data_IF_755252269615
#
_entry.id   IF_755252269615
#
_cell.length_a   1.000
_cell.length_b   1.000
_cell.length_c   1.000
_cell.angle_alpha   90.00
_cell.angle_beta   90.00
_cell.angle_gamma   90.00
#
_symmetry.space_group_name_H-M   'P 1'
#
loop_
_entity.id
_entity.type
_entity.pdbx_description
1 polymer ?
#
# COMPACT_ATOMS: atom_id res chain seq x y z
N UNK A 1 -14.18 -2.89 -20.00
CA UNK A 1 -12.62 -3.24 -19.33
C UNK A 1 -12.08 -4.38 -18.61
N UNK A 2 -11.45 -5.37 -18.71
CA UNK A 2 -11.17 -6.48 -18.53
C UNK A 2 -10.05 -5.99 -17.53
N UNK A 3 -10.01 -7.08 -16.52
CA UNK A 3 -9.64 -7.09 -15.13
C UNK A 3 -7.56 -7.04 -15.74
N UNK A 4 -6.98 -7.24 -16.92
CA UNK A 4 -5.94 -7.29 -16.58
C UNK A 4 -5.50 -5.91 -17.87
N UNK A 5 -6.65 -5.57 -18.72
CA UNK A 5 -6.86 -4.36 -19.30
C UNK A 5 -6.34 -2.93 -18.01
N UNK A 6 -7.57 -3.17 -17.12
CA UNK A 6 -7.62 -2.23 -15.56
C UNK A 6 -5.96 -2.48 -15.05
N UNK A 7 -5.48 -3.51 -15.03
CA UNK A 7 -4.12 -3.10 -13.39
C UNK A 7 -3.19 -2.69 -14.79
N UNK A 8 -3.22 -3.27 -15.97
CA UNK A 8 -2.08 -2.02 -17.12
C UNK A 8 -2.42 -0.78 -17.28
N UNK A 9 -3.64 -0.17 -17.63
CA UNK A 9 -4.01 0.92 -17.46
C UNK A 9 -3.64 1.71 -16.68
N UNK A 10 -4.02 1.54 -15.18
CA UNK A 10 -4.15 2.59 -13.86
C UNK A 10 -2.88 2.09 -13.12
N UNK A 11 -2.45 1.04 -12.70
CA UNK A 11 -1.59 0.32 -11.84
C UNK A 11 0.03 0.36 -12.35
N UNK A 12 -0.03 -0.95 -13.15
CA UNK A 12 1.37 -1.06 -13.71
C UNK A 12 2.17 0.31 -14.51
N UNK A 13 1.10 1.38 -15.08
CA UNK A 13 1.46 2.34 -15.75
C UNK A 13 1.88 3.59 -14.43
N UNK A 14 1.73 3.21 -13.20
CA UNK A 14 1.83 4.17 -11.96
C UNK A 14 3.14 4.15 -11.69
N UNK A 15 3.57 5.78 -11.63
CA UNK A 15 5.02 5.92 -11.48
C UNK A 15 5.30 5.28 -10.22
N UNK A 16 4.54 4.94 -8.86
CA UNK A 16 4.80 4.10 -7.65
C UNK A 16 5.12 2.95 -8.21
N UNK A 17 4.92 2.08 -9.39
CA UNK A 17 4.59 0.59 -9.93
C UNK A 17 6.17 0.49 -10.77
N UNK A 18 6.82 2.11 -10.55
CA UNK A 18 8.91 1.21 -11.33
C UNK A 18 9.32 0.84 -10.13
N UNK A 19 10.62 0.03 -10.57
CA UNK A 19 11.15 -0.57 -9.93
C UNK A 19 12.32 0.20 -9.04
N UNK A 20 12.23 -0.58 -8.10
CA UNK A 20 12.79 -0.21 -6.35
C UNK A 20 14.08 -1.29 -6.22
N UNK A 21 14.99 -0.56 -5.01
CA UNK A 21 16.40 -1.04 -4.97
C UNK A 21 15.91 -2.67 -4.50
N UNK A 22 14.81 -2.94 -3.49
CA UNK A 22 14.40 -3.32 -3.05
C UNK A 22 13.56 -4.71 -3.18
N UNK A 23 12.54 -3.96 -4.52
CA UNK A 23 11.94 -4.93 -5.52
C UNK A 23 12.57 -5.51 -6.27
N UNK A 24 12.99 -7.08 -6.24
CA UNK A 24 13.76 -7.52 -7.41
C UNK A 24 12.43 -7.89 -8.59
N UNK A 25 11.42 -7.82 -8.60
CA UNK A 25 10.31 -8.30 -9.30
C UNK A 25 9.00 -7.50 -9.08
N UNK A 26 8.44 -6.92 -9.71
CA UNK A 26 7.03 -6.07 -9.36
C UNK A 26 6.07 -6.63 -10.13
N UNK A 27 5.16 -5.81 -10.41
CA UNK A 27 3.93 -6.00 -11.13
C UNK A 27 4.37 -6.91 -12.34
N UNK A 28 3.77 -8.16 -13.01
CA UNK A 28 3.49 -8.80 -14.36
C UNK A 28 3.85 -10.28 -14.59
N UNK A 29 4.36 -10.62 -13.08
CA UNK A 29 4.46 -12.07 -13.26
C UNK A 29 3.32 -12.44 -11.64
N UNK A 30 2.93 -14.23 -11.13
CA UNK A 30 2.38 -14.78 -10.28
C UNK A 30 2.70 -14.31 -9.23
N UNK A 31 4.07 -13.53 -8.61
CA UNK A 31 4.31 -12.84 -7.22
C UNK A 31 5.53 -11.75 -7.23
N UNK A 32 5.39 -10.73 -6.77
CA UNK A 32 6.60 -9.87 -6.40
C UNK A 32 7.44 -10.54 -5.35
N UNK A 33 8.76 -10.22 -5.62
CA UNK A 33 10.06 -10.84 -5.03
C UNK A 33 10.38 -9.46 -4.74
N UNK A 34 10.84 -9.41 -2.68
CA UNK A 34 11.32 -8.29 -2.35
C UNK A 34 12.36 -8.78 -1.52
N UNK A 35 13.69 -8.62 -1.62
CA UNK A 35 15.21 -8.32 -0.88
C UNK A 35 15.75 -7.21 -0.53
N UNK A 36 14.92 -7.75 0.56
CA UNK A 36 15.36 -7.04 2.25
C UNK A 36 16.84 -6.94 2.22
N UNK A 37 17.56 -6.11 2.71
CA UNK A 37 19.47 -6.10 2.53
C UNK A 37 19.41 -7.11 3.77
N UNK A 38 20.58 -7.81 4.19
CA UNK A 38 20.57 -8.83 4.87
C UNK A 38 21.07 -8.07 6.42
N UNK A 39 20.55 -8.84 7.33
CA UNK A 39 20.65 -8.31 8.87
C UNK A 39 19.31 -7.58 9.32
N UNK A 40 18.96 -7.33 7.99
CA UNK A 40 17.26 -6.59 8.34
C UNK A 40 16.02 -7.64 8.21
N UNK A 41 14.61 -7.19 9.21
CA UNK A 41 13.51 -8.49 8.72
C UNK A 41 12.17 -7.13 7.99
N UNK A 42 11.94 -8.27 7.86
CA UNK A 42 10.59 -7.28 7.03
C UNK A 42 9.33 -7.02 8.48
N UNK A 43 8.93 -5.99 8.60
CA UNK A 43 7.78 -5.60 8.86
C UNK A 43 6.80 -5.50 7.66
N UNK A 44 5.14 -6.20 8.31
CA UNK A 44 4.21 -6.44 7.58
C UNK A 44 3.12 -5.91 8.26
N UNK A 45 2.16 -5.08 7.41
CA UNK A 45 0.57 -5.18 8.14
C UNK A 45 -0.11 -4.94 7.03
N UNK A 46 -1.45 -5.06 7.44
CA UNK A 46 -2.80 -5.12 6.56
C UNK A 46 -3.55 -4.69 7.01
N UNK A 47 -4.28 -3.54 6.06
CA UNK A 47 -5.78 -3.08 6.54
C UNK A 47 -6.94 -3.44 5.49
N UNK A 48 -7.82 -2.97 6.22
CA UNK A 48 -8.83 -2.96 5.13
C UNK A 48 -10.34 -1.87 5.22
N UNK A 49 -10.12 -1.07 4.22
CA UNK A 49 -11.53 0.06 4.38
C UNK A 49 -12.58 -0.58 3.47
N UNK A 50 -13.72 -0.18 3.73
CA UNK A 50 -15.07 -0.55 3.22
C UNK A 50 -15.69 0.25 3.17
N UNK A 51 -16.68 0.75 2.39
CA UNK A 51 -17.28 1.70 2.09
C UNK A 51 -18.72 1.97 3.35
N UNK A 52 -18.93 2.71 3.12
CA UNK A 52 -20.01 2.88 4.54
C UNK A 52 -19.73 2.15 6.33
N UNK A 53 -18.42 1.82 5.94
CA UNK A 53 -17.79 1.67 7.71
C UNK A 53 -16.98 2.10 7.63
N UNK A 54 -15.80 2.42 6.75
CA UNK A 54 -14.69 3.22 7.11
C UNK A 54 -14.20 4.53 6.49
N UNK A 55 -15.71 4.86 5.29
CA UNK A 55 -15.78 5.76 4.58
C UNK A 55 -17.05 6.07 3.67
N UNK A 56 -17.60 7.23 3.54
CA UNK A 56 -19.06 7.56 3.23
C UNK A 56 -18.71 6.84 1.50
N UNK A 57 -20.29 6.86 1.03
CA UNK A 57 -20.14 6.62 -0.32
C UNK A 57 -19.80 7.88 -1.33
N UNK A 58 -19.00 7.97 -2.14
CA UNK A 58 -19.30 9.21 -2.76
C UNK A 58 -18.22 9.95 -2.94
N UNK A 59 -17.03 9.54 -2.18
CA UNK A 59 -15.90 10.05 -1.63
C UNK A 59 -14.88 10.21 -2.98
N UNK A 60 -14.05 11.06 -2.89
CA UNK A 60 -13.41 11.29 -3.89
C UNK A 60 -11.87 10.62 -3.83
N UNK A 61 -12.21 9.82 -5.56
CA UNK A 61 -11.51 8.80 -5.42
C UNK A 61 -9.52 9.20 -4.97
N UNK A 62 -8.91 10.29 -5.33
CA UNK A 62 -8.25 10.62 -5.04
C UNK A 62 -7.44 10.74 -3.85
N UNK A 63 -8.39 11.24 -2.91
CA UNK A 63 -8.50 11.55 -1.46
C UNK A 63 -8.54 9.91 -0.80
N UNK A 64 -9.35 9.31 -0.97
CA UNK A 64 -9.63 7.70 -0.63
C UNK A 64 -8.14 6.94 -0.55
N UNK A 65 -7.38 7.19 -1.80
CA UNK A 65 -6.60 6.06 -2.09
C UNK A 65 -5.61 6.80 -1.33
N UNK A 66 -5.13 7.79 -1.09
CA UNK A 66 -4.57 9.00 -0.39
C UNK A 66 -4.25 8.28 1.40
N UNK A 67 -5.75 8.55 1.75
CA UNK A 67 -6.62 7.79 2.94
C UNK A 67 -5.59 6.34 3.22
N UNK A 68 -5.98 5.31 2.09
CA UNK A 68 -5.90 4.23 2.36
C UNK A 68 -4.53 3.96 2.59
N UNK A 69 -3.74 4.43 1.81
CA UNK A 69 -2.57 3.58 1.86
C UNK A 69 -1.86 4.74 3.08
N UNK A 70 -2.12 5.90 3.60
CA UNK A 70 -1.73 6.38 4.78
C UNK A 70 -1.96 5.73 5.85
N UNK A 71 -2.96 5.51 6.16
CA UNK A 71 -3.13 4.23 7.47
C UNK A 71 -2.33 3.49 7.23
N UNK A 72 -2.45 2.46 6.48
CA UNK A 72 -1.51 1.49 6.72
C UNK A 72 -0.04 1.60 6.51
N UNK A 73 0.15 2.51 6.04
CA UNK A 73 2.05 3.32 6.27
C UNK A 73 2.06 2.99 7.90
N UNK A 74 0.99 4.09 8.14
CA UNK A 74 1.01 4.23 9.64
C UNK A 74 1.73 3.28 10.51
N UNK A 75 1.76 2.22 10.55
CA UNK A 75 1.95 0.94 10.81
C UNK A 75 3.15 0.90 10.96
N UNK A 76 3.74 0.77 10.18
CA UNK A 76 5.38 1.04 9.66
C UNK A 76 6.16 1.95 10.28
N UNK A 77 5.35 2.86 10.01
CA UNK A 77 5.84 4.22 11.26
C UNK A 77 6.27 3.86 12.62
N UNK A 78 5.26 3.37 13.37
CA UNK A 78 4.77 2.64 14.42
C UNK A 78 5.55 1.96 14.78
N UNK A 79 6.23 0.82 13.99
CA UNK A 79 7.21 -0.47 14.46
C UNK A 79 8.75 0.46 13.98
N UNK A 80 8.85 1.93 13.78
CA UNK A 80 10.02 2.44 13.49
C UNK A 80 10.82 1.44 12.35
N UNK A 81 9.75 0.99 10.84
CA UNK A 81 10.59 0.27 9.89
C UNK A 81 10.49 1.28 8.51
N UNK A 82 11.35 1.29 7.97
CA UNK A 82 11.78 1.99 6.79
C UNK A 82 10.65 1.44 5.78
N UNK A 83 9.78 1.86 5.08
CA UNK A 83 8.87 1.60 4.05
C UNK A 83 9.64 0.98 2.54
N UNK A 84 9.07 -0.20 2.15
CA UNK A 84 9.89 -0.47 1.41
C UNK A 84 8.70 -0.90 -0.05
N UNK A 85 7.47 -1.28 0.08
CA UNK A 85 6.88 -1.83 -0.62
C UNK A 85 5.16 -1.99 -0.35
N UNK A 86 4.55 -2.22 -1.17
CA UNK A 86 2.91 -2.43 -0.88
C UNK A 86 1.91 -3.14 -2.07
N UNK A 87 1.13 -4.07 -1.79
CA UNK A 87 -0.15 -4.25 -2.44
C UNK A 87 -1.60 -4.02 -1.95
N UNK A 88 -2.27 -4.04 -3.65
CA UNK A 88 -3.08 -3.35 -3.07
C UNK A 88 -4.47 -4.16 -3.54
N UNK A 89 -5.83 -4.99 -3.10
CA UNK A 89 -6.71 -5.93 -3.33
C UNK A 89 -7.71 -5.18 -3.30
N UNK A 90 -8.44 -4.34 -4.82
CA UNK A 90 -9.10 -3.59 -4.56
C UNK A 90 -10.75 -4.50 -5.17
N UNK A 91 -11.69 -4.38 -4.62
CA UNK A 91 -12.80 -4.75 -4.96
C UNK A 91 -13.44 -3.32 -5.21
N UNK A 92 -14.16 -3.61 -6.61
CA UNK A 92 -15.02 -2.17 -6.86
C UNK A 92 -16.37 -3.13 -7.87
N UNK A 93 -17.43 -2.09 -7.79
CA UNK A 93 -18.96 -2.59 -8.18
C UNK A 93 -18.67 -2.04 -9.96
N UNK A 94 -18.45 -1.06 -10.58
CA UNK A 94 -17.89 -1.35 -11.57
C UNK A 94 -16.87 -0.76 -12.12
N UNK A 95 -16.36 -0.92 -12.87
CA UNK A 95 -14.86 -0.40 -13.27
C UNK A 95 -14.60 0.87 -14.20
N UNK A 96 -15.22 2.15 -13.48
CA UNK A 96 -15.18 3.58 -13.63
C UNK A 96 -13.77 4.14 -14.34
N UNK A 97 -13.91 3.97 -15.28
CA UNK A 97 -12.27 4.71 -15.97
C UNK A 97 -11.92 6.24 -15.22
N UNK A 98 -12.68 7.12 -14.98
CA UNK A 98 -12.67 8.30 -14.18
C UNK A 98 -12.23 8.06 -12.83
N UNK A 99 -13.28 7.65 -12.11
CA UNK A 99 -12.68 7.23 -10.54
C UNK A 99 -11.53 6.37 -10.43
N UNK A 100 -11.70 5.10 -11.62
CA UNK A 100 -9.55 4.55 -11.40
C UNK A 100 -8.89 5.53 -11.40
N UNK A 101 -8.97 6.23 -12.73
CA UNK A 101 -7.64 7.46 -12.68
C UNK A 101 -7.57 8.32 -11.89
N UNK A 102 -8.66 8.66 -11.25
CA UNK A 102 -8.19 9.66 -9.53
C UNK A 102 -8.08 8.60 -8.73
N UNK A 103 -8.20 7.72 -8.31
CA UNK A 103 -7.78 6.96 -7.68
C UNK A 103 -6.04 6.16 -7.64
N UNK A 104 -6.29 5.71 -8.40
CA UNK A 104 -4.24 5.50 -9.21
C UNK A 104 -3.94 6.72 -8.65
N UNK A 105 -3.95 7.49 -9.28
CA UNK A 105 -3.29 9.35 -8.98
C UNK A 105 -3.18 9.09 -7.72
N UNK A 106 -4.08 9.49 -6.77
CA UNK A 106 -3.98 9.77 -5.48
C UNK A 106 -3.32 8.44 -4.68
N UNK A 107 -3.35 7.10 -4.97
CA UNK A 107 -2.28 6.08 -5.09
C UNK A 107 -0.87 6.47 -4.97
N UNK A 108 -0.12 6.93 -6.31
CA UNK A 108 1.10 7.37 -6.80
C UNK A 108 1.74 8.50 -5.73
N UNK A 109 0.71 9.66 -5.66
CA UNK A 109 1.02 10.55 -4.96
C UNK A 109 1.67 10.29 -3.59
N UNK A 110 0.57 9.72 -2.57
CA UNK A 110 0.90 9.11 -1.31
C UNK A 110 2.32 8.18 -1.21
N UNK A 111 1.86 7.28 -2.35
CA UNK A 111 3.72 5.98 -2.34
C UNK A 111 4.34 6.93 -2.51
N UNK A 112 4.89 8.35 -3.63
CA UNK A 112 5.20 8.79 -3.22
C UNK A 112 6.38 9.57 -2.29
N UNK A 113 5.13 9.92 -1.67
CA UNK A 113 5.58 10.76 -0.07
C UNK A 113 5.84 10.09 0.71
N UNK A 114 5.03 8.21 1.15
CA UNK A 114 5.51 7.21 1.96
C UNK A 114 7.11 6.50 1.48
N UNK A 115 7.59 6.76 0.19
CA UNK A 115 8.57 6.21 -0.44
C UNK A 115 8.20 4.51 -0.79
N UNK A 116 7.01 4.19 -0.59
CA UNK A 116 6.69 2.95 -1.43
C UNK A 116 5.96 2.20 -2.35
N UNK A 117 6.58 1.08 -2.95
CA UNK A 117 6.45 0.60 -4.57
C UNK A 117 5.14 -0.22 -4.35
N UNK A 118 4.17 0.14 -5.49
CA UNK A 118 3.31 -0.46 -6.06
C UNK A 118 3.71 -2.03 -6.58
N UNK A 119 4.07 -3.14 -6.20
CA UNK A 119 4.30 -4.63 -6.56
C UNK A 119 3.60 -5.40 -6.76
N UNK A 120 2.30 -4.85 -6.69
CA UNK A 120 1.35 -6.13 -6.99
C UNK A 120 -0.29 -6.10 -6.25
N UNK A 121 -1.27 -7.20 -6.65
CA UNK A 121 -2.41 -6.97 -5.64
C UNK A 121 -3.42 -7.71 -6.39
N UNK A 122 -4.93 -7.60 -6.16
CA UNK A 122 -6.01 -8.23 -6.90
C UNK A 122 -6.59 -6.94 -7.34
N UNK A 123 -7.29 -7.21 -8.33
CA UNK A 123 -8.58 -6.42 -8.75
C UNK A 123 -10.30 -6.91 -8.99
N UNK A 124 -11.05 -7.11 -8.08
CA UNK A 124 -12.60 -8.20 -8.63
C UNK A 124 -13.88 -7.45 -8.66
N UNK A 125 -14.56 -7.54 -8.96
CA UNK A 125 -15.85 -7.05 -8.94
C UNK A 125 -16.67 -7.37 -7.83
N UNK A 126 -17.24 -5.97 -6.54
CA UNK A 126 -18.20 -6.70 -5.72
C UNK A 126 -18.44 -5.03 -4.87
N UNK A 127 -18.56 -5.02 -3.46
CA UNK A 127 -18.99 -4.00 -3.11
C UNK A 127 -17.92 -2.95 -2.95
N UNK A 128 -17.76 -1.74 -2.81
CA UNK A 128 -16.27 -0.95 -2.84
C UNK A 128 -15.98 -1.50 -1.41
N UNK A 129 -14.46 -2.03 -2.08
CA UNK A 129 -13.64 -1.97 -0.38
C UNK A 129 -11.75 -2.28 -1.39
N UNK A 130 -11.22 -1.69 -0.23
CA UNK A 130 -9.51 -1.89 -0.67
C UNK A 130 -9.07 -2.56 0.87
N UNK A 131 -8.16 -3.06 0.09
CA UNK A 131 -7.14 -3.92 1.15
C UNK A 131 -5.88 -3.92 0.19
N UNK A 132 -5.20 -2.87 1.57
CA UNK A 132 -3.16 -2.93 1.38
C UNK A 132 -2.67 -3.54 2.41
N UNK A 133 -1.95 -4.11 1.85
CA UNK A 133 -0.66 -4.71 2.74
C UNK A 133 0.83 -4.22 2.31
N UNK A 134 0.93 -3.53 3.50
CA UNK A 134 2.36 -2.73 3.64
C UNK A 134 3.45 -3.52 3.61
N UNK A 135 4.88 -3.08 3.15
CA UNK A 135 6.26 -4.04 3.59
C UNK A 135 6.89 -2.86 4.03
N UNK A 136 7.83 -3.03 5.26
CA UNK A 136 8.99 -2.36 5.40
C UNK A 136 9.77 -3.14 6.00
N UNK A 137 10.98 -2.22 5.95
CA UNK A 137 12.21 -3.18 6.45
C UNK A 137 13.01 -2.41 8.25
N UNK A 138 13.07 -3.16 9.13
CA UNK A 138 13.78 -2.90 10.11
C UNK A 138 14.70 -3.79 10.62
N UNK A 139 15.64 -3.12 11.36
CA UNK A 139 17.30 -3.69 11.34
C UNK A 139 16.85 -4.84 12.19
N UNK A 140 17.36 -6.25 12.45
CA UNK A 140 17.06 -7.51 13.57
C UNK A 140 17.07 -6.88 14.66
N UNK A 141 15.75 -7.01 15.55
CA UNK A 141 15.83 -6.83 17.24
C UNK A 141 15.72 -5.29 17.25
N UNK A 142 15.60 -4.51 16.51
CA UNK A 142 15.09 -3.14 16.63
C UNK A 142 13.77 -2.66 16.45
N UNK A 143 13.15 -3.23 16.31
CA UNK A 143 11.62 -3.13 15.80
C UNK A 143 11.21 -2.27 16.85
N UNK A 144 10.45 -1.51 17.30
CA UNK A 144 9.36 -0.25 18.21
C UNK A 144 8.28 -1.02 18.35
N UNK A 145 8.42 -1.72 19.09
CA UNK A 145 6.99 -2.87 20.13
C UNK A 145 6.29 -2.07 21.29
N UNK A 146 5.02 -2.37 21.11
CA UNK A 146 3.79 -1.46 21.90
C UNK A 146 4.16 -1.52 23.10
N UNK A 147 5.02 -2.95 23.72
CA UNK A 147 5.71 -3.84 24.54
C UNK A 147 6.67 -2.73 25.30
N UNK A 148 7.91 -2.11 24.34
CA UNK A 148 8.93 -2.08 24.25
C UNK A 148 9.16 -0.35 25.17
N UNK A 149 8.13 0.44 25.54
CA UNK A 149 8.47 1.58 26.32
C UNK A 149 8.72 1.61 27.87
N UNK A 150 9.24 2.63 28.41
CA UNK A 150 9.90 2.93 29.66
C UNK A 150 9.66 4.19 30.11
N UNK A 151 9.61 4.43 31.26
CA UNK A 151 9.56 5.56 32.14
C UNK A 151 11.17 6.33 31.66
N UNK A 152 10.62 7.89 31.09
CA UNK A 152 11.44 8.47 30.69
C UNK A 152 11.66 8.57 28.86
N UNK A 153 11.12 7.49 28.40
CA UNK A 153 10.65 7.79 26.88
C UNK A 153 9.77 9.08 26.56
N UNK A 154 10.05 9.42 25.46
CA UNK A 154 9.14 10.53 24.95
C UNK A 154 8.14 10.30 23.60
N UNK A 155 7.39 10.86 24.38
CA UNK A 155 6.14 10.86 23.61
C UNK A 155 5.55 11.72 22.05
N UNK A 156 6.09 11.09 20.90
CA UNK A 156 6.45 11.78 19.67
C UNK A 156 4.88 12.05 18.38
#
# INVERSE_FOLDING_TARGET
MGEFELIRRFFAAAACAAPATEVALGIGDDCALLAPPAGEQLAVSTDTLVEGVHFPAGCDPFLLAQRALAVSASDLAAMGAAPLAFTLALTLPQADAEWLQGFARGLDAMARQCGLALVGGDTTRGPLSMTLTVFGRVPAGQALTRAGARPGDLLC
#
